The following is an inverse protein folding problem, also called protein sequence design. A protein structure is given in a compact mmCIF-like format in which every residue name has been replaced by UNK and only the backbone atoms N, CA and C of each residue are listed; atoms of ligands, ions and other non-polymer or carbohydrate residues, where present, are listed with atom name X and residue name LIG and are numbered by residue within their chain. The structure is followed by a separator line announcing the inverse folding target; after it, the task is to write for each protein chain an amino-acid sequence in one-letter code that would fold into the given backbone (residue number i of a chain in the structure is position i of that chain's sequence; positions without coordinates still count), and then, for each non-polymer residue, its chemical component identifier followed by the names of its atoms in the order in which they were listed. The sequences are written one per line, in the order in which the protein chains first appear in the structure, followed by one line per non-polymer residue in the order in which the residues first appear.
data_IF_041506694380
#
_entry.id   IF_041506694380
#
_cell.length_a   1.000
_cell.length_b   1.000
_cell.length_c   1.000
_cell.angle_alpha   90.00
_cell.angle_beta   90.00
_cell.angle_gamma   90.00
#
_symmetry.space_group_name_H-M   'P 1'
#
loop_
_entity.id
_entity.type
_entity.pdbx_description
1 polymer ?
#
# COMPACT_ATOMS: atom_id res chain seq x y z
N UNK A 1 -7.30 -10.16 -3.37
CA UNK A 1 -8.45 -9.31 -3.13
C UNK A 1 -10.16 -9.60 -3.36
N UNK A 2 -10.06 -10.70 -4.67
CA UNK A 2 -11.22 -10.78 -5.38
C UNK A 2 -12.19 -11.69 -4.28
N UNK A 3 -11.84 -12.22 -3.53
CA UNK A 3 -12.85 -13.06 -2.81
C UNK A 3 -13.14 -12.22 -1.85
N UNK A 4 -12.20 -11.71 -1.39
CA UNK A 4 -12.79 -10.40 0.11
C UNK A 4 -13.57 -9.30 -0.63
N UNK A 5 -13.69 -9.05 -1.88
CA UNK A 5 -15.00 -8.42 -2.44
C UNK A 5 -15.94 -9.40 -2.76
N UNK A 6 -16.17 -9.99 -2.95
CA UNK A 6 -17.66 -11.37 -2.83
C UNK A 6 -17.88 -11.35 -1.79
N UNK A 7 -16.98 -12.07 -0.52
CA UNK A 7 -17.48 -11.55 1.16
C UNK A 7 -17.96 -10.49 1.54
N UNK A 8 -17.25 -9.52 1.11
CA UNK A 8 -18.21 -8.12 1.07
C UNK A 8 -19.38 -7.89 0.77
N UNK A 9 -19.33 -7.86 -0.38
CA UNK A 9 -21.02 -7.90 -1.24
C UNK A 9 -21.79 -8.42 -0.39
N UNK A 10 -21.15 -9.83 -0.04
CA UNK A 10 -23.08 -10.58 0.84
C UNK A 10 -23.43 -9.82 2.34
N UNK A 11 -22.11 -9.68 2.89
CA UNK A 11 -22.37 -8.87 4.25
C UNK A 11 -23.10 -7.62 4.12
N UNK A 12 -22.85 -6.67 3.19
CA UNK A 12 -23.34 -5.50 3.35
C UNK A 12 -24.67 -5.61 2.46
N UNK A 13 -24.73 -6.58 1.50
CA UNK A 13 -25.88 -6.27 0.88
C UNK A 13 -26.97 -6.83 1.88
N UNK A 14 -26.60 -8.08 2.76
CA UNK A 14 -27.25 -8.17 3.95
C UNK A 14 -27.60 -7.32 4.76
N UNK A 15 -26.80 -6.42 5.11
CA UNK A 15 -27.28 -5.12 5.82
C UNK A 15 -28.10 -3.83 4.88
N UNK A 16 -28.61 -4.39 3.70
CA UNK A 16 -29.58 -3.26 3.11
C UNK A 16 -28.89 -1.94 3.14
N UNK A 17 -27.06 -2.17 2.57
CA UNK A 17 -26.79 -0.73 2.22
C UNK A 17 -27.27 -0.85 0.90
N UNK A 18 -27.12 0.87 0.09
CA UNK A 18 -27.65 0.98 -1.04
C UNK A 18 -26.55 0.15 -2.55
N UNK A 19 -27.03 -0.37 -3.13
CA UNK A 19 -26.34 -0.64 -4.00
C UNK A 19 -25.43 -0.31 -4.51
N UNK A 20 -25.53 1.69 -4.80
CA UNK A 20 -24.27 2.18 -5.50
C UNK A 20 -23.31 2.46 -4.51
N UNK A 21 -23.22 2.40 -3.18
CA UNK A 21 -22.23 2.11 -1.99
C UNK A 21 -21.68 0.96 -1.80
N UNK A 22 -22.44 0.17 -1.77
CA UNK A 22 -21.77 -1.17 -2.25
C UNK A 22 -21.37 -1.29 -3.26
N UNK A 23 -21.26 -1.59 -4.47
CA UNK A 23 -20.79 -1.35 -5.55
C UNK A 23 -19.34 -0.28 -5.45
N UNK A 24 -19.51 0.26 -4.81
CA UNK A 24 -17.92 1.28 -4.82
C UNK A 24 -17.11 0.78 -3.71
N UNK A 25 -17.67 0.23 -2.90
CA UNK A 25 -16.78 -1.03 -1.51
C UNK A 25 -16.35 -1.88 -2.58
N UNK A 26 -17.14 -2.72 -3.25
CA UNK A 26 -16.71 -4.18 -3.28
C UNK A 26 -15.89 -3.92 -4.38
N UNK A 27 -15.57 -2.86 -5.36
CA UNK A 27 -15.20 -2.63 -6.56
C UNK A 27 -13.70 -2.18 -6.25
N UNK A 28 -13.54 -1.36 -5.07
CA UNK A 28 -12.68 -0.73 -4.20
C UNK A 28 -11.75 -2.07 -3.98
N UNK A 29 -12.19 -2.98 -2.88
CA UNK A 29 -11.68 -4.21 -2.97
C UNK A 29 -11.53 -4.96 -3.67
N UNK A 30 -12.08 -5.81 -4.88
CA UNK A 30 -11.64 -6.27 -5.70
C UNK A 30 -10.58 -5.92 -6.66
N UNK A 31 -10.46 -4.57 -6.96
CA UNK A 31 -9.32 -4.21 -7.22
C UNK A 31 -8.12 -3.73 -6.69
N UNK A 32 -7.46 -3.73 -5.79
CA UNK A 32 -6.37 -3.35 -4.64
C UNK A 32 -4.92 -4.11 -4.60
N UNK A 33 -5.65 -5.53 -5.42
CA UNK A 33 -4.54 -5.99 -5.22
C UNK A 33 -3.17 -5.97 -6.16
N UNK A 34 -2.04 -6.20 -5.48
CA UNK A 34 -0.92 -5.97 -6.66
C UNK A 34 -0.46 -6.75 -8.06
N UNK A 35 -1.48 -8.10 -7.93
CA UNK A 35 -1.05 -8.85 -9.13
C UNK A 35 -2.07 -8.68 -10.12
N UNK A 36 -3.31 -7.81 -9.68
CA UNK A 36 -4.25 -7.74 -11.15
C UNK A 36 -5.08 -6.41 -10.33
N UNK A 37 -4.71 -5.48 -9.85
CA UNK A 37 -5.09 -4.26 -9.57
C UNK A 37 -5.14 -2.79 -10.35
N UNK A 38 -6.01 -1.96 -10.25
CA UNK A 38 -6.23 -1.38 -10.89
C UNK A 38 -7.39 -0.34 -10.18
N UNK A 39 -6.23 1.41 -10.72
CA UNK A 39 -7.33 2.13 -9.24
C UNK A 39 -8.44 2.51 -10.51
N UNK A 40 -9.75 1.93 -10.18
CA UNK A 40 -10.48 2.49 -10.64
C UNK A 40 -11.41 3.37 -10.49
N UNK A 41 -11.18 3.52 -9.27
CA UNK A 41 -12.23 4.80 -8.74
C UNK A 41 -11.12 5.67 -8.12
N UNK A 42 -11.73 7.15 -7.69
CA UNK A 42 -10.98 7.51 -6.70
C UNK A 42 -11.14 6.92 -5.30
N UNK A 43 -11.97 6.46 -4.68
CA UNK A 43 -11.89 5.25 -3.42
C UNK A 43 -10.58 4.03 -3.56
N UNK A 44 -10.75 3.33 -4.77
CA UNK A 44 -10.08 2.31 -5.10
C UNK A 44 -8.73 2.56 -5.12
N UNK A 45 -8.25 4.13 -5.85
CA UNK A 45 -7.26 4.69 -5.57
C UNK A 45 -6.51 5.05 -4.21
N UNK A 46 -7.06 5.32 -3.52
CA UNK A 46 -6.87 5.59 -2.06
C UNK A 46 -6.92 5.26 -1.21
N UNK A 47 -7.60 3.81 -1.21
CA UNK A 47 -7.29 2.20 -0.57
C UNK A 47 -6.49 1.58 -0.88
N UNK A 48 -5.75 1.23 -2.30
CA UNK A 48 -4.72 0.55 -2.70
C UNK A 48 -3.21 1.59 -2.05
N UNK A 49 -3.26 3.33 -2.25
CA UNK A 49 -2.55 4.43 -1.40
C UNK A 49 -2.27 3.88 0.04
N UNK A 50 -3.63 3.01 0.94
CA UNK A 50 -3.27 3.48 2.10
C UNK A 50 -3.02 1.98 2.51
N UNK A 51 -2.84 0.63 1.78
CA UNK A 51 -2.47 -0.79 1.86
C UNK A 51 -1.22 -0.69 1.43
N UNK A 52 -1.18 -0.17 0.15
CA UNK A 52 0.64 -0.48 -0.47
C UNK A 52 1.29 0.08 0.04
N UNK A 53 1.19 1.37 0.78
CA UNK A 53 2.29 2.07 1.71
C UNK A 53 2.37 2.00 2.90
N UNK A 54 1.51 0.63 3.44
CA UNK A 54 1.85 0.14 4.70
C UNK A 54 3.17 -0.97 4.74
N UNK A 55 3.58 0.24 5.03
CA UNK A 55 5.71 -0.67 5.37
C UNK A 55 5.81 -0.03 6.59
N UNK A 56 5.76 -0.91 7.69
CA UNK A 56 6.43 -0.79 9.20
C UNK A 56 6.73 -1.62 9.79
N UNK A 57 7.64 -1.58 10.70
CA UNK A 57 8.60 -2.89 12.10
C UNK A 57 7.07 -3.34 12.46
N UNK A 58 5.98 -2.79 13.02
CA UNK A 58 4.88 -2.99 13.93
C UNK A 58 4.35 -4.39 12.98
N UNK A 59 4.22 -4.40 11.83
CA UNK A 59 3.39 -5.35 11.33
C UNK A 59 4.26 -6.85 11.67
N UNK A 60 5.58 -6.73 11.86
CA UNK A 60 5.94 -7.62 11.45
C UNK A 60 6.03 -8.48 13.40
N UNK A 61 5.30 -9.92 13.35
CA UNK A 61 4.50 -10.14 14.54
C UNK A 61 5.35 -11.40 14.98
N UNK A 62 6.65 -11.80 14.28
CA UNK A 62 7.12 -13.18 14.73
C UNK A 62 8.57 -12.05 15.45
N UNK A 63 9.08 -12.45 16.86
CA UNK A 63 9.66 -12.04 17.64
C UNK A 63 10.93 -12.92 17.35
N UNK A 64 11.47 -14.05 16.69
CA UNK A 64 12.56 -14.62 16.33
C UNK A 64 13.27 -14.02 15.47
N UNK A 65 14.28 -13.18 15.26
CA UNK A 65 14.93 -13.01 14.72
C UNK A 65 15.50 -13.80 13.81
N UNK A 66 16.20 -14.98 14.39
CA UNK A 66 16.92 -15.71 13.21
C UNK A 66 15.69 -16.45 12.79
N UNK A 67 14.59 -16.64 12.60
CA UNK A 67 13.62 -17.33 11.63
C UNK A 67 12.88 -16.11 10.78
N UNK A 68 13.59 -14.87 10.36
CA UNK A 68 12.71 -14.04 9.65
C UNK A 68 13.02 -14.16 8.46
N UNK A 69 11.97 -14.12 7.50
CA UNK A 69 12.40 -14.06 5.90
C UNK A 69 12.33 -12.76 5.52
N UNK A 70 12.67 -12.58 4.38
CA UNK A 70 12.70 -11.32 3.63
C UNK A 70 11.66 -9.91 4.14
N UNK A 71 10.31 -10.62 4.13
CA UNK A 71 9.22 -9.68 3.92
C UNK A 71 9.69 -9.42 5.71
N UNK A 72 9.81 -10.36 6.52
CA UNK A 72 10.48 -9.79 8.04
C UNK A 72 10.88 -9.07 8.34
N UNK A 73 12.62 -9.18 7.68
CA UNK A 73 13.30 -8.56 7.78
C UNK A 73 13.34 -6.88 7.16
N UNK A 74 12.60 -7.10 6.29
CA UNK A 74 12.45 -5.71 5.37
C UNK A 74 11.52 -4.97 5.90
N UNK A 75 9.97 -5.43 6.43
CA UNK A 75 8.97 -4.60 7.42
C UNK A 75 10.00 -4.31 8.56
N UNK A 76 10.69 -4.86 9.49
CA UNK A 76 11.33 -4.97 10.27
C UNK A 76 12.40 -3.96 10.85
N UNK A 77 13.08 -3.46 9.45
CA UNK A 77 13.89 -2.54 9.41
C UNK A 77 13.45 -1.25 9.09
N UNK A 78 12.15 -1.08 8.84
CA UNK A 78 11.85 0.24 8.77
C UNK A 78 11.51 0.84 9.89
N UNK A 79 11.91 1.95 10.57
CA UNK A 79 11.90 2.12 12.06
C UNK A 79 10.97 3.38 11.63
N UNK A 80 11.05 4.11 10.69
CA UNK A 80 10.07 5.28 10.29
C UNK A 80 9.17 5.05 9.09
N UNK A 81 7.67 5.43 9.08
CA UNK A 81 7.32 5.13 7.73
C UNK A 81 5.90 6.30 8.13
N UNK A 82 5.82 6.99 6.94
CA UNK A 82 4.81 7.98 6.82
C UNK A 82 3.97 8.34 5.14
N UNK A 83 3.23 8.48 5.30
CA UNK A 83 2.64 9.03 3.74
C UNK A 83 2.32 10.66 4.11
N UNK A 84 3.00 11.56 3.53
CA UNK A 84 2.77 12.67 3.26
C UNK A 84 2.06 13.08 1.76
N UNK A 85 1.25 13.77 2.13
CA UNK A 85 0.44 14.78 1.25
C UNK A 85 0.75 16.14 0.70
N UNK A 86 0.80 16.94 -0.14
CA UNK A 86 1.22 17.72 -0.56
C UNK A 86 0.20 18.14 -1.99
N UNK A 87 -0.98 18.98 -1.37
CA UNK A 87 -2.45 19.13 -2.31
C UNK A 87 -1.62 20.31 -3.70
N UNK A 88 -1.21 21.39 -2.82
CA UNK A 88 -0.41 22.61 -3.58
C UNK A 88 0.47 21.62 -4.78
N UNK A 89 1.22 21.24 -4.76
CA UNK A 89 1.97 20.65 -5.46
C UNK A 89 2.09 19.63 -6.11
N UNK A 90 0.51 18.93 -5.79
CA UNK A 90 0.29 17.41 -6.52
C UNK A 90 1.04 16.32 -5.75
N UNK A 91 1.85 16.02 -4.65
CA UNK A 91 2.47 15.24 -4.34
C UNK A 91 2.12 14.38 -3.32
N UNK A 92 1.80 12.61 -3.47
CA UNK A 92 1.93 11.92 -2.44
C UNK A 92 3.58 11.36 -1.69
N UNK A 93 3.65 11.59 -0.91
CA UNK A 93 5.33 11.09 -0.73
C UNK A 93 5.22 10.02 0.37
N UNK A 94 6.00 8.71 -0.10
CA UNK A 94 6.24 7.60 0.93
C UNK A 94 7.37 8.13 1.53
N UNK A 95 7.92 8.32 2.51
CA UNK A 95 8.84 8.83 3.27
C UNK A 95 9.43 7.66 4.52
N UNK A 96 10.45 7.09 3.99
CA UNK A 96 10.63 5.76 5.15
C UNK A 96 12.42 6.02 5.78
N UNK A 97 12.37 5.82 6.63
CA UNK A 97 13.79 5.04 7.56
C UNK A 97 13.87 4.14 7.72
N UNK A 98 15.21 3.33 6.77
CA UNK A 98 15.11 1.99 6.97
C UNK A 98 16.68 2.04 7.62
N UNK A 99 16.46 0.78 8.39
CA UNK A 99 18.06 -0.06 9.02
C UNK A 99 18.77 -0.62 8.65
N UNK A 100 19.69 0.08 7.42
CA UNK A 100 20.74 -0.66 6.45
C UNK A 100 21.43 -1.81 7.20
N UNK A 101 21.65 -2.12 8.29
CA UNK A 101 22.27 -3.04 9.23
C UNK A 101 21.27 -4.22 8.94
N UNK A 102 19.97 -3.89 8.93
CA UNK A 102 18.78 -5.28 9.10
C UNK A 102 18.98 -5.80 7.74
N UNK A 103 18.26 -4.57 7.14
CA UNK A 103 18.07 -5.33 5.27
C UNK A 103 18.57 -4.19 4.45
N UNK A 104 19.32 -4.54 3.20
CA UNK A 104 19.61 -3.53 2.43
C UNK A 104 18.20 -2.94 1.12
N UNK A 105 18.81 -2.22 0.70
CA UNK A 105 17.24 -0.83 -0.12
C UNK A 105 16.94 -2.09 -1.07
N UNK A 106 18.31 -3.01 -1.91
CA UNK A 106 17.72 -3.67 -3.07
C UNK A 106 16.55 -5.21 -2.32
N UNK A 107 16.76 -5.30 -0.93
CA UNK A 107 15.35 -6.16 -0.82
C UNK A 107 14.55 -5.57 -0.17
N UNK A 108 13.96 -4.42 -0.04
CA UNK A 108 13.25 -3.58 -0.19
C UNK A 108 12.59 -3.67 -1.71
N UNK A 109 13.29 -3.34 -2.56
CA UNK A 109 12.80 -3.03 -3.81
C UNK A 109 12.49 -4.52 -4.55
N UNK A 110 12.86 -5.56 -4.14
CA UNK A 110 12.23 -6.90 -4.45
C UNK A 110 11.36 -7.37 -4.22
N UNK A 111 10.86 -6.83 -2.87
CA UNK A 111 9.53 -7.18 -2.28
C UNK A 111 8.44 -6.07 -2.57
N UNK A 112 8.43 -4.64 -2.81
CA UNK A 112 7.75 -3.78 -2.78
C UNK A 112 7.36 -3.10 -4.11
N UNK A 113 8.32 -3.10 -4.96
CA UNK A 113 8.60 -2.42 -5.87
C UNK A 113 7.17 -2.65 -7.22
N UNK A 114 6.77 -3.90 -7.28
CA UNK A 114 5.27 -3.82 -7.60
C UNK A 114 4.45 -2.94 -7.01
N UNK A 115 4.09 -2.95 -5.68
CA UNK A 115 3.41 -2.16 -4.42
C UNK A 115 3.77 -0.55 -4.96
N UNK A 116 4.82 -0.08 -4.87
CA UNK A 116 5.68 1.00 -5.19
C UNK A 116 4.47 1.51 -6.61
N UNK A 117 4.86 0.46 -7.74
CA UNK A 117 4.19 1.05 -9.03
C UNK A 117 2.69 1.15 -8.90
N UNK A 118 2.02 0.12 -8.19
CA UNK A 118 0.62 0.17 -8.09
C UNK A 118 -0.11 1.47 -7.43
N UNK A 119 0.93 1.64 -6.09
CA UNK A 119 0.88 3.36 -5.47
C UNK A 119 0.99 4.39 -6.69
N UNK A 120 1.81 4.29 -7.54
CA UNK A 120 2.33 5.63 -8.72
C UNK A 120 0.70 5.71 -9.29
N UNK A 121 0.26 4.23 -9.77
CA UNK A 121 -0.96 4.33 -10.65
C UNK A 121 -1.68 4.87 -9.83
N UNK A 122 -2.26 4.65 -8.57
CA UNK A 122 -3.02 5.17 -7.84
C UNK A 122 -3.56 6.78 -7.52
N UNK A 123 -2.29 7.15 -7.32
CA UNK A 123 -1.80 8.83 -7.20
C UNK A 123 -2.01 9.56 -8.56
N UNK A 124 -1.68 8.82 -9.54
CA UNK A 124 -1.93 9.13 -10.82
C UNK A 124 -3.49 9.78 -11.48
N UNK A 125 -4.16 8.18 -10.58
CA UNK A 125 -5.63 8.35 -10.58
C UNK A 125 -6.76 8.95 -10.21
N UNK A 126 -6.14 9.82 -9.29
CA UNK A 126 -5.71 11.14 -7.84
C UNK A 126 -5.63 12.45 -9.05
N UNK A 127 -4.81 12.34 -9.17
CA UNK A 127 -4.25 13.76 -10.27
C UNK A 127 -3.08 13.65 -9.43
N UNK A 128 -2.61 12.83 -8.97
CA UNK A 128 -1.06 13.23 -7.69
C UNK A 128 -0.13 12.90 -8.50
N UNK A 129 0.94 13.27 -7.99
CA UNK A 129 2.33 12.06 -8.67
C UNK A 129 2.77 11.38 -6.99
N UNK A 130 2.52 10.03 -7.27
CA UNK A 130 3.45 9.46 -6.23
C UNK A 130 5.27 9.97 -6.13
N UNK A 131 5.38 9.65 -5.25
CA UNK A 131 7.02 9.45 -4.75
C UNK A 131 7.23 9.07 -3.28
N UNK A 132 8.71 8.28 -3.99
CA UNK A 132 9.20 7.42 -2.24
C UNK A 132 10.36 8.14 -2.25
N UNK A 133 10.62 8.28 -0.94
CA UNK A 133 12.14 8.64 -0.10
C UNK A 133 12.33 7.51 1.53
N UNK A 134 13.82 7.04 0.75
CA UNK A 134 14.05 5.98 1.78
C UNK A 134 15.15 6.79 2.11
N UNK A 135 15.87 7.18 3.31
CA UNK A 135 16.72 7.47 3.99
C UNK A 135 17.29 8.98 3.32
N UNK A 136 16.55 9.79 3.22
CA UNK A 136 16.47 11.00 2.35
C UNK A 136 17.09 11.20 1.13
N UNK A 137 17.13 9.78 0.68
CA UNK A 137 17.54 9.60 -0.81
C UNK A 137 15.97 9.67 -1.83
N UNK A 138 15.42 10.54 -2.89
CA UNK A 138 14.66 10.45 -3.37
C UNK A 138 14.70 8.90 -4.42
N UNK A 139 13.78 8.65 -4.89
CA UNK A 139 13.31 7.15 -5.90
C UNK A 139 11.59 7.47 -6.68
N UNK A 140 11.46 7.05 -7.57
CA UNK A 140 10.21 7.49 -8.20
C UNK A 140 9.48 8.27 -7.92
#
# INVERSE_FOLDING_TARGET
SQSGALIAFRILDNMNMPAHDLAEIVTAIGNHDEGTGVPVSPVSAALILADKSDVRRSRVRNQDFSTFDIHDRVNYSVEKSRLEIDAEAKIIRLVLSIDTSISSLMDYFEIFLTRMTLCRRAAEKLGFVFKLTINEQNFI
#
